data_IF_264650040895
#
_entry.id   IF_264650040895
#
_cell.length_a   1.000
_cell.length_b   1.000
_cell.length_c   1.000
_cell.angle_alpha   90.00
_cell.angle_beta   90.00
_cell.angle_gamma   90.00
#
_symmetry.space_group_name_H-M   'P 1'
#
loop_
_entity.id
_entity.type
_entity.pdbx_description
1 polymer ?
#
# COMPACT_ATOMS: atom_id res chain seq x y z
N UNK A 1 49.17 18.72 0.42
CA UNK A 1 47.35 18.59 0.10
C UNK A 1 47.13 17.38 -0.33
N UNK A 2 47.73 16.82 -1.12
CA UNK A 2 46.85 15.32 -1.33
C UNK A 2 47.36 13.84 -0.32
N UNK A 3 47.73 14.27 0.99
CA UNK A 3 47.71 13.33 2.01
C UNK A 3 46.21 14.04 2.55
N UNK A 4 46.20 14.84 2.84
CA UNK A 4 44.95 15.69 3.42
C UNK A 4 43.68 15.74 3.45
N UNK A 5 43.63 15.64 1.80
CA UNK A 5 42.42 14.99 0.97
C UNK A 5 41.33 13.70 1.02
N UNK A 6 43.22 12.73 0.77
CA UNK A 6 42.79 11.33 0.96
C UNK A 6 42.37 11.30 2.63
N UNK A 7 43.14 11.63 3.53
CA UNK A 7 42.16 11.43 4.55
C UNK A 7 40.50 12.02 4.92
N UNK A 8 40.35 13.06 4.45
CA UNK A 8 38.94 13.61 4.31
C UNK A 8 38.01 12.73 3.58
N UNK A 9 38.32 12.45 2.08
CA UNK A 9 38.05 11.08 1.50
C UNK A 9 37.45 10.06 2.28
N UNK A 10 38.55 9.70 3.14
CA UNK A 10 38.88 8.16 3.83
C UNK A 10 37.77 8.02 5.32
N UNK A 11 37.61 9.58 5.89
CA UNK A 11 36.90 9.86 6.79
C UNK A 11 35.43 9.74 6.46
N UNK A 12 34.48 10.87 5.36
CA UNK A 12 33.69 10.80 4.73
C UNK A 12 33.20 9.26 4.12
N UNK A 13 34.21 8.55 3.43
CA UNK A 13 33.58 6.93 3.56
C UNK A 13 32.81 6.34 4.44
N UNK A 14 34.28 6.50 5.52
CA UNK A 14 33.67 5.91 7.10
C UNK A 14 32.45 6.23 7.65
N UNK A 15 32.36 7.39 7.66
CA UNK A 15 30.82 8.44 7.49
C UNK A 15 29.60 7.55 6.87
N UNK A 16 29.76 7.51 5.70
CA UNK A 16 28.82 6.81 4.42
C UNK A 16 29.15 5.37 4.67
N UNK A 17 29.66 4.40 5.21
CA UNK A 17 29.41 3.07 5.62
C UNK A 17 28.43 3.52 6.54
N UNK A 18 28.80 3.98 7.94
CA UNK A 18 27.85 4.09 9.00
C UNK A 18 26.77 4.56 8.39
N UNK A 19 26.41 5.27 7.75
CA UNK A 19 25.09 5.82 7.23
C UNK A 19 24.72 5.04 6.46
N UNK A 20 24.91 4.10 5.94
CA UNK A 20 24.16 3.12 4.76
C UNK A 20 23.60 1.77 6.16
N UNK A 21 24.50 1.63 7.17
CA UNK A 21 23.94 0.62 8.14
C UNK A 21 22.84 1.32 8.65
N UNK A 22 23.32 2.16 9.28
CA UNK A 22 21.62 2.98 9.53
C UNK A 22 20.56 3.23 9.32
N UNK A 23 20.54 3.91 7.93
CA UNK A 23 19.96 3.69 6.71
C UNK A 23 18.97 2.07 6.52
N UNK A 24 19.95 1.36 6.54
CA UNK A 24 19.44 -0.22 6.08
C UNK A 24 18.63 -1.05 7.29
N UNK A 25 18.06 -0.44 8.43
CA UNK A 25 17.76 -0.65 9.47
C UNK A 25 16.54 0.45 10.08
N UNK A 26 16.41 1.14 9.10
CA UNK A 26 15.26 1.79 9.06
C UNK A 26 14.24 1.42 9.12
N UNK A 27 12.42 1.27 9.52
CA UNK A 27 11.48 0.47 9.29
C UNK A 27 10.90 1.82 8.46
N UNK A 28 10.54 2.85 8.94
CA UNK A 28 9.36 4.00 8.91
C UNK A 28 9.85 4.79 8.15
N UNK A 29 9.44 5.73 7.63
CA UNK A 29 9.82 6.75 6.65
C UNK A 29 10.56 7.90 7.56
N UNK A 30 9.54 7.98 8.94
CA UNK A 30 9.98 8.68 9.92
C UNK A 30 11.42 8.49 10.77
N UNK A 31 11.72 7.29 10.44
CA UNK A 31 13.47 6.78 11.17
C UNK A 31 14.11 7.14 9.90
N UNK A 32 13.82 7.21 8.58
CA UNK A 32 14.72 7.64 7.24
C UNK A 32 15.10 9.19 7.71
N UNK A 33 13.68 9.81 8.00
CA UNK A 33 14.17 11.20 8.37
C UNK A 33 14.81 11.81 9.40
N UNK A 34 14.87 10.95 10.45
CA UNK A 34 15.95 10.98 11.30
C UNK A 34 17.39 10.67 11.06
N UNK A 35 17.01 9.53 10.38
CA UNK A 35 18.76 8.61 10.12
C UNK A 35 19.50 10.13 9.54
N UNK A 36 18.86 10.74 8.45
CA UNK A 36 18.97 11.74 7.42
C UNK A 36 19.62 13.13 8.31
N UNK A 37 18.95 13.29 9.13
CA UNK A 37 19.31 14.31 10.17
C UNK A 37 20.57 14.36 10.90
N UNK A 38 20.82 13.26 11.16
CA UNK A 38 22.44 12.84 12.57
C UNK A 38 22.76 12.61 11.31
N UNK A 39 23.03 12.20 9.97
CA UNK A 39 24.10 11.32 9.59
C UNK A 39 24.81 12.52 8.20
N UNK A 40 23.71 13.15 7.49
CA UNK A 40 24.07 13.55 6.67
C UNK A 40 25.14 15.00 6.75
N UNK A 41 24.76 15.65 7.76
CA UNK A 41 26.02 17.01 8.14
C UNK A 41 27.22 16.33 8.17
N UNK A 42 27.62 15.07 8.25
CA UNK A 42 28.79 14.35 8.02
C UNK A 42 29.44 13.73 6.59
N UNK A 43 28.66 14.02 5.58
CA UNK A 43 29.04 13.70 4.16
C UNK A 43 29.11 14.72 3.33
N UNK A 44 28.58 15.81 3.36
CA UNK A 44 28.69 17.15 2.99
C UNK A 44 28.00 18.44 3.64
N UNK A 45 28.20 19.27 3.44
CA UNK A 45 27.74 20.85 3.66
C UNK A 45 26.59 21.45 3.30
N UNK A 46 25.89 21.58 3.87
CA UNK A 46 24.39 22.29 3.25
C UNK A 46 23.76 22.98 4.49
N UNK A 47 22.84 23.77 3.76
CA UNK A 47 21.68 24.06 4.51
C UNK A 47 20.56 23.32 4.38
N UNK A 48 19.79 22.98 3.62
CA UNK A 48 18.89 22.48 3.21
C UNK A 48 19.04 21.18 2.60
N UNK A 49 18.76 19.99 2.05
CA UNK A 49 18.69 18.87 2.06
C UNK A 49 17.52 18.35 1.61
N UNK A 50 16.82 18.47 0.41
CA UNK A 50 15.15 18.27 0.00
C UNK A 50 15.65 16.66 -1.07
N UNK A 51 15.06 15.64 -1.24
CA UNK A 51 14.51 14.35 -1.44
C UNK A 51 13.18 14.53 -2.12
N UNK A 52 13.05 14.30 -3.06
CA UNK A 52 11.33 14.24 -3.69
C UNK A 52 10.92 13.03 -4.46
N UNK A 53 11.01 11.55 -3.93
CA UNK A 53 11.30 10.48 -4.45
C UNK A 53 9.36 10.27 -5.17
N UNK A 54 9.21 9.61 -6.10
CA UNK A 54 8.39 9.31 -7.04
C UNK A 54 7.88 7.33 -7.12
N UNK A 55 7.07 7.06 -7.21
CA UNK A 55 6.82 6.32 -7.77
C UNK A 55 5.41 5.86 -7.97
N UNK A 56 4.68 6.03 -9.32
CA UNK A 56 3.80 5.35 -9.86
C UNK A 56 2.69 7.20 -9.12
N UNK A 57 1.90 6.77 -8.76
CA UNK A 57 0.92 7.62 -7.50
C UNK A 57 1.89 8.17 -6.51
N UNK A 58 2.58 7.74 -5.69
CA UNK A 58 3.24 8.09 -4.96
C UNK A 58 4.27 8.86 -4.54
N UNK A 59 4.29 9.75 -3.86
CA UNK A 59 5.29 11.20 -3.80
C UNK A 59 5.53 11.18 -2.33
N UNK A 60 7.11 11.09 -2.22
CA UNK A 60 7.28 11.19 -1.05
C UNK A 60 8.39 12.34 -0.87
N UNK A 61 8.24 13.26 -0.03
CA UNK A 61 9.24 14.57 0.27
C UNK A 61 10.20 14.60 1.07
N UNK A 62 11.13 14.33 1.25
CA UNK A 62 12.02 14.38 2.49
C UNK A 62 12.84 15.29 2.75
N UNK A 63 12.31 16.23 3.58
CA UNK A 63 13.34 17.66 3.74
C UNK A 63 14.14 17.39 4.84
N UNK A 64 15.39 18.10 5.16
CA UNK A 64 16.44 18.00 5.83
C UNK A 64 17.18 19.36 6.26
N UNK A 65 17.44 19.85 7.49
CA UNK A 65 17.67 21.12 8.04
C UNK A 65 18.75 21.10 9.10
N UNK A 66 19.13 21.82 9.59
CA UNK A 66 20.02 21.94 10.38
C UNK A 66 19.51 22.11 11.95
N UNK A 67 17.86 22.65 11.82
CA UNK A 67 16.93 22.74 12.69
C UNK A 67 15.95 21.15 13.16
N UNK A 68 15.48 20.85 11.73
CA UNK A 68 14.84 19.30 11.61
C UNK A 68 14.93 18.41 10.46
N UNK A 69 14.19 17.42 10.35
CA UNK A 69 13.89 16.67 9.41
C UNK A 69 12.32 16.62 9.09
N UNK A 70 11.69 16.41 8.17
CA UNK A 70 10.22 16.30 7.96
C UNK A 70 9.71 15.25 6.36
N UNK A 71 9.17 14.33 6.27
CA UNK A 71 9.37 13.04 5.33
C UNK A 71 7.48 13.04 5.46
N UNK A 72 7.12 13.07 4.35
CA UNK A 72 6.31 13.74 4.04
C UNK A 72 5.59 12.56 2.49
N UNK A 73 4.57 11.65 2.86
CA UNK A 73 4.33 11.23 1.80
C UNK A 73 2.32 11.39 1.13
N UNK A 74 2.83 11.81 -0.18
CA UNK A 74 1.53 12.06 -0.89
C UNK A 74 1.41 11.13 -1.96
N UNK A 75 -0.25 11.68 -2.54
CA UNK A 75 -0.47 11.35 -3.35
C UNK A 75 -0.62 12.14 -4.77
N UNK A 76 -0.73 13.48 -4.40
CA UNK A 76 -0.26 14.05 -5.01
C UNK A 76 1.18 15.12 -5.47
N UNK A 77 1.77 15.54 -6.47
CA UNK A 77 2.95 15.56 -6.90
C UNK A 77 3.50 16.92 -6.24
N UNK A 78 4.00 17.03 -5.03
CA UNK A 78 4.54 18.56 -4.08
C UNK A 78 5.55 18.97 -4.44
N UNK A 79 5.80 19.21 -5.80
CA UNK A 79 7.12 19.33 -6.05
C UNK A 79 6.80 20.59 -6.46
N UNK A 80 7.79 21.49 -5.84
CA UNK A 80 8.69 22.80 -5.73
C UNK A 80 8.43 23.37 -7.82
N UNK A 81 8.72 24.45 -7.60
CA UNK A 81 8.64 24.83 -9.53
C UNK A 81 10.39 24.61 -9.72
N UNK A 82 11.27 24.55 -9.18
CA UNK A 82 12.34 24.30 -9.61
C UNK A 82 12.72 23.32 -9.93
N UNK A 83 12.15 21.89 -8.77
CA UNK A 83 11.72 20.70 -9.33
C UNK A 83 11.19 20.30 -10.42
N UNK A 84 9.86 21.00 -10.76
CA UNK A 84 9.19 21.37 -12.06
C UNK A 84 9.87 21.03 -12.91
N UNK A 85 10.89 21.86 -13.12
CA UNK A 85 11.62 22.95 -13.85
C UNK A 85 13.51 21.08 -14.59
N UNK A 86 13.16 20.85 -13.36
CA UNK A 86 14.10 19.41 -13.44
C UNK A 86 14.01 18.55 -13.81
N UNK A 87 12.61 18.56 -13.73
CA UNK A 87 11.63 17.13 -14.02
C UNK A 87 11.93 17.09 -15.47
N UNK A 88 11.33 18.57 -16.01
CA UNK A 88 11.04 18.96 -17.49
C UNK A 88 12.04 18.80 -18.17
N UNK A 89 13.24 19.71 -17.91
CA UNK A 89 14.79 19.41 -18.78
C UNK A 89 15.53 18.08 -18.47
N UNK A 90 15.19 17.88 -17.14
CA UNK A 90 16.34 16.26 -17.27
C UNK A 90 17.64 16.23 -16.88
N UNK A 91 18.42 17.37 -16.62
CA UNK A 91 19.37 17.38 -17.01
C UNK A 91 19.97 18.34 -15.49
N UNK A 92 21.19 18.11 -14.53
CA UNK A 92 21.63 19.02 -13.68
C UNK A 92 21.33 20.07 -13.71
N UNK A 93 20.62 21.06 -12.57
CA UNK A 93 20.41 22.52 -12.65
C UNK A 93 20.95 23.37 -11.59
N UNK A 94 22.09 24.10 -11.55
CA UNK A 94 22.60 25.24 -10.75
C UNK A 94 21.95 26.82 -10.84
N UNK A 95 21.49 26.96 -9.81
CA UNK A 95 21.15 28.70 -9.13
C UNK A 95 21.98 29.42 -8.50
N UNK A 96 22.55 30.50 -8.56
CA UNK A 96 23.27 30.93 -7.72
C UNK A 96 22.50 32.47 -7.08
N UNK A 97 21.83 32.98 -7.75
CA UNK A 97 20.35 33.75 -7.58
C UNK A 97 18.85 32.68 -7.21
N UNK A 98 19.08 32.93 -6.17
CA UNK A 98 17.64 32.16 -5.87
C UNK A 98 16.82 32.84 -5.35
N UNK A 99 16.93 34.03 -5.16
CA UNK A 99 15.91 35.38 -4.91
C UNK A 99 14.63 35.22 -6.05
N UNK A 100 14.99 35.06 -7.23
CA UNK A 100 14.42 34.93 -8.54
C UNK A 100 13.04 33.84 -8.21
N UNK A 101 13.53 32.40 -7.58
CA UNK A 101 12.34 31.39 -7.60
C UNK A 101 11.61 31.64 -6.46
N UNK A 102 10.44 30.98 -6.96
CA UNK A 102 8.85 31.57 -5.66
C UNK A 102 10.17 30.08 -4.48
N UNK A 103 10.33 29.87 -3.86
CA UNK A 103 11.13 29.20 -2.81
C UNK A 103 10.16 29.08 -1.53
N UNK A 104 9.97 28.51 -1.22
CA UNK A 104 9.04 28.32 0.66
C UNK A 104 10.25 28.98 1.09
N UNK A 105 9.44 29.73 2.69
CA UNK A 105 10.47 30.54 3.89
C UNK A 105 11.25 29.74 4.22
N UNK A 106 11.35 28.41 4.04
CA UNK A 106 12.63 27.67 4.91
C UNK A 106 13.62 27.91 3.86
N UNK A 107 14.32 28.27 2.55
CA UNK A 107 14.74 28.34 1.76
C UNK A 107 15.47 29.50 2.05
N UNK A 108 14.74 30.40 2.76
CA UNK A 108 15.71 32.27 3.01
C UNK A 108 16.58 31.98 3.82
N UNK A 109 18.02 32.62 3.23
CA UNK A 109 19.24 32.65 3.85
C UNK A 109 19.58 33.87 3.89
N UNK A 110 20.10 34.41 4.95
CA UNK A 110 20.73 35.92 5.00
C UNK A 110 21.48 35.94 3.46
N UNK A 111 21.64 37.36 2.67
CA UNK A 111 22.04 37.62 1.42
C UNK A 111 23.16 37.59 1.64
N UNK A 112 23.87 37.70 2.89
CA UNK A 112 25.41 37.59 2.91
C UNK A 112 26.03 36.00 3.02
N UNK A 113 25.13 35.48 2.55
CA UNK A 113 25.49 33.48 2.46
C UNK A 113 25.60 33.33 1.16
N UNK A 114 25.19 34.22 0.23
CA UNK A 114 25.52 34.21 -1.12
C UNK A 114 24.60 32.65 -1.71
N UNK A 115 23.17 32.04 -1.71
CA UNK A 115 22.65 31.11 -1.53
C UNK A 115 23.09 30.47 -3.22
N UNK A 116 23.24 29.29 -2.99
CA UNK A 116 23.25 28.36 -4.14
C UNK A 116 22.59 27.22 -3.94
N UNK A 117 21.55 27.30 -5.10
CA UNK A 117 20.55 25.81 -5.26
C UNK A 117 20.97 25.31 -5.88
N UNK A 118 21.15 23.57 -6.12
CA UNK A 118 21.94 23.06 -6.46
C UNK A 118 20.78 21.43 -6.37
N UNK A 119 20.44 21.02 -7.71
CA UNK A 119 19.65 20.06 -8.10
C UNK A 119 19.57 18.83 -9.29
N UNK A 120 19.52 17.62 -8.99
CA UNK A 120 19.55 16.68 -9.76
C UNK A 120 18.29 15.90 -9.61
N UNK A 121 18.20 14.82 -10.83
CA UNK A 121 17.39 14.01 -11.22
C UNK A 121 17.90 12.84 -11.46
N UNK A 122 18.03 11.90 -10.97
CA UNK A 122 18.41 10.53 -10.80
C UNK A 122 17.16 9.63 -10.83
N UNK A 123 17.56 8.72 -12.14
CA UNK A 123 16.10 8.38 -12.89
C UNK A 123 17.06 6.51 -13.21
N UNK A 124 16.08 5.76 -12.03
CA UNK A 124 16.80 4.36 -12.33
C UNK A 124 15.79 3.48 -13.09
N UNK A 125 14.67 3.57 -13.38
CA UNK A 125 13.47 2.87 -14.17
C UNK A 125 12.61 3.72 -14.88
N UNK A 126 11.83 3.99 -15.68
CA UNK A 126 10.06 4.53 -16.49
C UNK A 126 9.32 5.36 -15.23
N UNK A 127 9.38 4.20 -14.25
CA UNK A 127 8.06 4.98 -12.67
C UNK A 127 9.05 4.89 -11.93
N UNK A 128 9.72 4.98 -11.97
CA UNK A 128 10.52 5.51 -10.69
C UNK A 128 11.82 6.30 -10.99
N UNK A 129 11.78 7.55 -10.34
CA UNK A 129 12.46 8.72 -10.34
C UNK A 129 13.02 9.55 -8.87
N UNK A 130 14.02 9.88 -8.47
CA UNK A 130 14.27 10.73 -7.07
C UNK A 130 14.81 12.13 -7.78
N UNK A 131 14.15 13.04 -7.45
CA UNK A 131 14.50 14.30 -7.57
C UNK A 131 15.32 14.83 -6.14
N UNK A 132 16.52 15.49 -5.93
CA UNK A 132 17.76 16.10 -5.05
C UNK A 132 17.51 17.02 -4.95
N UNK A 133 17.72 18.12 -4.35
CA UNK A 133 18.19 19.24 -3.95
C UNK A 133 19.02 19.47 -2.44
N UNK A 134 20.01 20.61 -2.84
CA UNK A 134 20.93 21.06 -1.85
C UNK A 134 21.05 22.47 -1.90
N UNK A 135 20.42 23.19 -0.83
CA UNK A 135 21.34 24.70 -0.95
C UNK A 135 22.35 24.78 0.04
N UNK A 136 22.68 25.37 -0.31
CA UNK A 136 24.64 26.07 0.20
C UNK A 136 24.71 27.50 -0.02
N UNK A 137 25.16 27.91 0.93
CA UNK A 137 26.11 29.00 1.08
C UNK A 137 27.37 29.18 1.72
N UNK A 138 27.96 30.44 1.42
CA UNK A 138 29.55 30.26 2.09
C UNK A 138 29.68 29.95 3.27
N UNK A 139 28.90 29.51 4.24
CA UNK A 139 29.11 29.64 5.72
C UNK A 139 29.40 27.88 5.56
N UNK A 140 28.16 27.20 4.34
CA UNK A 140 28.41 26.06 4.16
C UNK A 140 28.68 25.12 2.40
N UNK A 141 29.61 25.37 2.23
CA UNK A 141 29.74 25.39 0.98
C UNK A 141 29.86 23.75 0.24
N UNK A 142 29.01 23.62 -0.52
CA UNK A 142 28.67 22.10 -1.40
C UNK A 142 29.78 22.37 -2.39
N UNK A 143 30.81 21.46 -2.87
CA UNK A 143 31.72 21.23 -3.91
C UNK A 143 31.07 20.36 -4.70
N UNK A 144 32.20 20.02 -6.00
CA UNK A 144 31.94 19.16 -7.19
C UNK A 144 32.50 17.80 -6.08
N UNK A 145 33.07 17.90 -5.30
CA UNK A 145 33.59 16.67 -5.02
C UNK A 145 32.52 15.33 -3.99
N UNK A 146 31.67 16.59 -3.27
CA UNK A 146 30.00 16.30 -2.94
C UNK A 146 29.48 15.76 -3.45
N UNK A 147 29.44 15.68 -4.88
CA UNK A 147 28.71 15.61 -5.56
C UNK A 147 28.24 13.83 -5.88
N UNK A 148 29.63 13.09 -5.66
CA UNK A 148 29.79 11.78 -5.27
C UNK A 148 29.13 11.23 -4.63
N UNK A 149 29.32 11.97 -3.09
CA UNK A 149 28.69 11.14 -2.09
C UNK A 149 26.83 11.62 -2.24
N UNK A 150 26.57 12.67 -2.50
CA UNK A 150 25.02 13.12 -2.89
C UNK A 150 24.57 11.77 -4.10
N UNK A 151 25.57 11.54 -5.16
CA UNK A 151 24.94 10.45 -5.81
C UNK A 151 24.81 9.66 -5.25
N UNK A 152 25.82 8.67 -4.22
CA UNK A 152 25.32 7.34 -3.32
C UNK A 152 24.57 7.79 -2.26
N UNK A 153 24.13 8.85 -1.87
CA UNK A 153 22.93 9.13 -1.09
C UNK A 153 21.80 9.12 -1.60
N UNK A 154 21.34 9.42 -2.44
CA UNK A 154 20.37 9.53 -3.25
C UNK A 154 19.98 8.17 -4.07
N UNK A 155 21.32 7.18 -4.19
CA UNK A 155 20.86 6.10 -4.77
C UNK A 155 20.09 4.67 -3.34
N UNK A 156 20.98 5.39 -2.39
CA UNK A 156 20.49 4.19 -0.93
C UNK A 156 19.18 5.05 -0.62
N UNK A 157 18.98 6.62 -0.61
CA UNK A 157 17.68 6.70 -0.03
C UNK A 157 16.82 6.22 -0.84
N UNK A 158 16.85 6.14 -2.19
CA UNK A 158 15.71 6.20 -3.23
C UNK A 158 15.13 4.19 -2.78
N UNK A 159 16.26 3.18 -2.96
CA UNK A 159 16.43 1.77 -2.32
C UNK A 159 15.56 2.18 -1.21
N UNK A 160 16.39 2.38 -0.35
CA UNK A 160 15.60 2.37 1.02
C UNK A 160 13.97 3.02 1.05
N UNK A 161 13.64 3.91 0.47
CA UNK A 161 12.53 4.49 0.38
C UNK A 161 11.50 3.14 -0.62
N UNK A 162 12.03 3.05 -1.38
CA UNK A 162 11.65 1.54 -2.21
C UNK A 162 10.72 0.25 -1.13
N UNK A 163 12.15 0.13 -0.61
CA UNK A 163 11.82 -1.50 0.65
C UNK A 163 10.77 -1.26 1.53
N UNK A 164 10.79 0.35 2.02
CA UNK A 164 10.04 0.83 3.10
C UNK A 164 8.52 0.71 2.86
N UNK A 165 8.51 1.00 1.47
CA UNK A 165 7.17 1.60 0.72
C UNK A 165 6.15 0.07 0.28
N UNK A 166 7.42 -0.76 -0.12
CA UNK A 166 7.22 -2.34 -0.16
C UNK A 166 6.62 -3.31 1.07
N UNK A 167 7.38 -2.93 1.93
CA UNK A 167 6.95 -3.46 3.21
C UNK A 167 5.89 -3.00 3.88
N UNK A 168 5.40 -2.00 4.16
CA UNK A 168 4.20 -1.35 4.18
C UNK A 168 2.75 -1.91 3.17
N UNK A 169 2.89 -1.82 1.66
CA UNK A 169 2.14 -2.27 1.12
C UNK A 169 2.03 -4.33 1.15
N UNK A 170 2.87 -5.00 1.91
CA UNK A 170 2.78 -6.08 2.08
C UNK A 170 1.74 -6.49 3.59
N UNK A 171 2.11 -5.26 4.19
CA UNK A 171 1.82 -5.57 5.48
C UNK A 171 0.02 -5.08 5.36
N UNK A 172 -0.43 -4.35 4.67
CA UNK A 172 -1.43 -3.80 3.88
C UNK A 172 -2.01 -4.97 3.39
N UNK A 173 -1.34 -5.65 2.41
CA UNK A 173 -2.54 -6.84 1.58
C UNK A 173 -2.60 -7.90 2.52
N UNK A 174 -1.79 -7.75 3.91
CA UNK A 174 -1.69 -9.38 4.95
C UNK A 174 -2.99 -9.35 5.26
N UNK A 175 -3.35 -7.96 5.81
CA UNK A 175 -4.27 -7.52 6.68
C UNK A 175 -5.55 -7.81 6.09
N UNK A 176 -5.47 -7.00 4.71
CA UNK A 176 -6.56 -7.59 3.73
C UNK A 176 -6.87 -9.12 3.75
N UNK A 177 -6.20 -9.71 3.70
CA UNK A 177 -6.04 -11.30 3.11
C UNK A 177 -6.53 -12.13 4.62
N UNK A 178 -6.33 -11.32 5.82
CA UNK A 178 -6.43 -11.88 7.15
C UNK A 178 -8.39 -11.71 7.03
N UNK A 179 -8.76 -10.41 7.07
CA UNK A 179 -9.87 -10.01 6.67
C UNK A 179 -11.13 -10.71 6.70
N UNK A 180 -10.48 -11.02 4.92
CA UNK A 180 -10.84 -11.65 3.73
C UNK A 180 -11.47 -13.49 4.54
N UNK A 181 -10.63 -13.80 5.22
CA UNK A 181 -10.18 -15.02 5.30
C UNK A 181 -11.36 -15.64 6.99
N UNK A 182 -11.55 -14.37 7.36
CA UNK A 182 -12.52 -14.69 8.50
C UNK A 182 -13.93 -14.52 8.18
N UNK A 183 -14.18 -13.61 6.92
CA UNK A 183 -15.35 -13.93 6.65
C UNK A 183 -15.44 -14.56 5.77
N UNK A 184 -14.86 -15.51 5.02
CA UNK A 184 -14.89 -16.75 4.54
C UNK A 184 -15.16 -17.46 5.37
N UNK A 185 -14.59 -17.74 6.87
CA UNK A 185 -14.83 -18.63 7.81
C UNK A 185 -16.26 -18.32 8.45
N UNK A 186 -16.98 -16.83 8.60
CA UNK A 186 -17.73 -17.13 9.06
C UNK A 186 -19.03 -17.14 8.21
N UNK A 187 -18.98 -16.77 6.93
CA UNK A 187 -19.78 -17.63 5.73
C UNK A 187 -20.16 -18.98 5.96
N UNK A 188 -18.94 -19.23 5.79
CA UNK A 188 -19.15 -21.01 5.86
C UNK A 188 -19.65 -21.53 7.31
N UNK A 189 -19.52 -21.12 8.52
CA UNK A 189 -20.35 -21.37 9.36
C UNK A 189 -21.96 -21.24 9.32
N UNK A 190 -22.38 -20.37 8.70
CA UNK A 190 -23.20 -19.87 8.42
C UNK A 190 -23.98 -20.76 7.38
N UNK A 191 -23.19 -21.12 6.49
CA UNK A 191 -23.85 -22.34 5.47
C UNK A 191 -23.70 -23.73 6.38
N UNK A 192 -22.80 -23.75 6.84
CA UNK A 192 -22.86 -24.93 7.48
C UNK A 192 -24.32 -25.36 8.11
N UNK A 193 -24.64 -24.32 9.19
CA UNK A 193 -26.09 -24.01 10.02
C UNK A 193 -27.10 -24.20 9.34
N UNK A 194 -27.07 -23.40 7.88
CA UNK A 194 -28.48 -23.62 7.16
C UNK A 194 -28.25 -24.99 6.60
N UNK A 195 -27.54 -25.73 6.32
CA UNK A 195 -27.56 -26.91 5.53
C UNK A 195 -27.93 -27.87 6.70
N UNK A 196 -27.47 -27.37 8.00
CA UNK A 196 -27.88 -28.69 8.92
C UNK A 196 -29.64 -28.11 9.26
N UNK A 197 -29.51 -27.42 9.40
CA UNK A 197 -31.33 -27.07 9.17
C UNK A 197 -32.19 -27.43 8.39
N UNK A 198 -31.82 -27.47 6.95
CA UNK A 198 -32.26 -27.57 5.62
C UNK A 198 -32.48 -29.48 5.98
N UNK A 199 -31.65 -30.33 6.43
CA UNK A 199 -31.70 -31.42 6.69
C UNK A 199 -32.37 -31.88 7.48
N UNK A 200 -32.57 -31.44 8.35
CA UNK A 200 -33.83 -31.67 9.11
C UNK A 200 -35.28 -31.58 8.67
N UNK A 201 -35.45 -29.96 8.17
CA UNK A 201 -36.82 -29.81 7.94
C UNK A 201 -37.19 -30.54 6.57
N UNK A 202 -36.20 -31.49 5.87
CA UNK A 202 -35.91 -31.99 4.37
C UNK A 202 -36.82 -33.70 5.46
N UNK A 203 -35.98 -33.96 6.38
CA UNK A 203 -36.11 -35.38 7.34
C UNK A 203 -37.68 -35.15 7.43
N UNK A 204 -38.55 -34.12 8.30
CA UNK A 204 -39.60 -34.14 9.08
C UNK A 204 -40.31 -34.05 7.56
N UNK A 205 -40.49 -33.29 6.74
CA UNK A 205 -41.27 -33.40 5.78
C UNK A 205 -41.57 -34.24 4.91
N UNK A 206 -40.39 -35.06 4.62
CA UNK A 206 -40.50 -36.76 4.19
C UNK A 206 -41.29 -37.89 5.08
N UNK A 207 -41.07 -37.47 6.58
CA UNK A 207 -41.67 -38.55 7.39
C UNK A 207 -43.03 -38.32 7.20
N UNK A 208 -43.39 -36.67 7.16
CA UNK A 208 -44.97 -36.18 7.27
C UNK A 208 -45.63 -36.91 5.87
N UNK A 209 -44.59 -36.82 4.49
CA UNK A 209 -45.25 -37.30 3.22
C UNK A 209 -45.64 -38.69 3.56
N UNK A 210 -44.61 -39.13 4.11
CA UNK A 210 -44.94 -40.73 3.97
C UNK A 210 -45.79 -41.22 5.19
N UNK A 211 -46.53 -40.44 6.28
CA UNK A 211 -47.20 -40.65 6.60
C UNK A 211 -48.93 -40.24 5.98
N UNK A 212 -48.52 -39.33 5.71
CA UNK A 212 -49.66 -38.82 4.74
C UNK A 212 -50.02 -39.97 3.73
N UNK A 213 -49.20 -40.51 2.84
CA UNK A 213 -49.35 -41.34 1.57
C UNK A 213 -49.60 -43.07 2.34
N UNK A 214 -49.14 -43.54 3.40
CA UNK A 214 -49.96 -44.49 4.29
C UNK A 214 -51.15 -44.47 4.48
N UNK A 215 -51.89 -43.14 5.07
CA UNK A 215 -53.16 -42.85 5.35
C UNK A 215 -54.19 -43.06 3.83
N UNK A 216 -53.76 -42.34 2.78
CA UNK A 216 -54.19 -42.30 1.43
C UNK A 216 -54.58 -43.77 0.99
N UNK A 217 -53.08 -44.27 1.09
CA UNK A 217 -53.65 -45.94 0.58
C UNK A 217 -54.29 -46.55 1.55
N UNK A 218 -54.37 -46.78 2.98
CA UNK A 218 -55.28 -47.31 3.62
C UNK A 218 -57.12 -46.75 3.68
N UNK A 219 -57.35 -45.93 3.12
CA UNK A 219 -58.78 -44.98 2.45
C UNK A 219 -59.00 -45.53 1.59
N UNK A 220 -57.51 -45.37 0.65
CA UNK A 220 -58.18 -46.56 -0.64
C UNK A 220 -58.58 -47.73 -0.91
N UNK A 221 -58.02 -48.52 -0.02
CA UNK A 221 -58.68 -49.89 0.15
C UNK A 221 -59.67 -49.88 1.01
N UNK A 222 -59.82 -48.71 1.63
CA UNK A 222 -61.26 -48.81 2.73
C UNK A 222 -62.44 -48.91 0.94
N UNK A 223 -62.47 -47.96 0.53
CA UNK A 223 -63.31 -47.22 -0.29
C UNK A 223 -63.39 -48.49 -1.46
N UNK A 224 -62.11 -48.97 -1.89
CA UNK A 224 -62.77 -50.08 -2.79
C UNK A 224 -63.38 -50.90 -2.46
N UNK A 225 -63.01 -51.71 -0.84
CA UNK A 225 -63.70 -52.52 -0.59
C UNK A 225 -64.81 -52.54 -0.18
N UNK A 226 -65.18 -51.72 0.87
CA UNK A 226 -66.29 -51.04 1.74
C UNK A 226 -67.21 -49.91 1.06
N UNK A 227 -67.10 -49.51 -0.27
CA UNK A 227 -67.80 -48.13 -0.84
C UNK A 227 -68.17 -48.93 -2.12
N UNK A 228 -67.10 -49.33 -2.65
CA UNK A 228 -67.36 -49.07 -4.25
C UNK A 228 -67.69 -50.51 -4.63
N UNK A 229 -67.43 -51.49 -3.78
CA UNK A 229 -67.61 -52.87 -4.34
C UNK A 229 -68.76 -53.07 -3.92
N UNK A 230 -69.57 -52.94 -2.70
CA UNK A 230 -71.03 -52.88 -2.48
C UNK A 230 -71.97 -52.27 -3.23
N UNK A 231 -71.74 -50.79 -3.62
CA UNK A 231 -72.41 -49.86 -4.59
C UNK A 231 -72.51 -50.70 -5.83
N UNK A 232 -71.31 -51.09 -6.19
CA UNK A 232 -71.39 -51.97 -7.83
C UNK A 232 -72.45 -52.96 -7.65
N UNK A 233 -72.68 -53.77 -6.88
CA UNK A 233 -73.62 -55.07 -6.10
C UNK A 233 -74.77 -54.48 -6.66
N UNK A 234 -75.25 -53.40 -5.19
CA UNK A 234 -76.46 -52.93 -5.69
C UNK A 234 -77.43 -52.18 -6.76
N UNK A 235 -75.83 -51.73 -7.63
CA UNK A 235 -76.17 -51.09 -8.86
C UNK A 235 -76.33 -52.12 -9.69
N UNK A 236 -75.66 -53.34 -9.82
CA UNK A 236 -75.86 -54.34 -10.55
C UNK A 236 -76.99 -55.25 -10.35
N UNK A 237 -77.68 -54.94 -9.02
CA UNK A 237 -79.43 -55.45 -8.66
C UNK A 237 -80.34 -54.94 -9.31
N UNK A 238 -80.10 -53.28 -9.05
CA UNK A 238 -80.88 -52.25 -9.48
C UNK A 238 -81.17 -52.59 -11.06
N UNK A 239 -79.37 -52.34 -12.25
CA UNK A 239 -80.40 -52.87 -13.37
C UNK A 239 -80.87 -53.97 -13.91
N UNK A 240 -80.75 -55.20 -12.93
CA UNK A 240 -81.47 -56.17 -13.32
C UNK A 240 -82.89 -56.11 -12.68
N UNK A 241 -83.72 -55.47 -11.70
CA UNK A 241 -85.04 -55.17 -11.86
C UNK A 241 -85.28 -53.74 -12.40
N UNK A 242 -84.56 -53.14 -13.08
CA UNK A 242 -85.13 -52.42 -14.45
C UNK A 242 -85.68 -53.58 -15.71
N UNK A 243 -85.67 -54.60 -16.03
CA UNK A 243 -85.42 -55.66 -17.13
C UNK A 243 -86.97 -56.69 -17.18
N UNK A 244 -87.03 -56.17 -15.43
CA UNK A 244 -88.71 -56.79 -15.38
C UNK A 244 -89.91 -55.81 -15.46
#
# INVERSE_FOLDING_TARGET
MIATDNQIFRITYEAFSKFSSNLSQCRTLDDVAVCFKINLKYLFNFHIFRASYQRGDQHIHLTVTSTGSTVQAQASSDYLDFEKLLLQKGIPLHWTETENLDLPALYRLATEEEPELWAWKFKQTAERQIVVSVLAGKSQVFTKQDISFLKMVAEHLESKLLEVCLFRELDDKNKELAEALTTIHDKNEVITSIVEHQKEVISLRTQEIATKNARLLEISVLNAHNVREPLSRILGLISLVDYY
#
